data_IF_329758843788
#
_entry.id   IF_329758843788
#
_cell.length_a   1.000
_cell.length_b   1.000
_cell.length_c   1.000
_cell.angle_alpha   90.00
_cell.angle_beta   90.00
_cell.angle_gamma   90.00
#
_symmetry.space_group_name_H-M   'P 1'
#
loop_
_entity.id
_entity.type
_entity.pdbx_description
1 polymer ?
#
# COMPACT_ATOMS: atom_id res chain seq x y z
N UNK A 1 3.07 -29.18 -19.73
CA UNK A 1 2.29 -30.27 -20.06
C UNK A 1 1.40 -30.04 -21.61
N UNK A 2 1.52 -30.67 -22.63
CA UNK A 2 0.34 -30.24 -23.56
C UNK A 2 -0.68 -30.55 -23.49
N UNK A 3 -1.82 -30.05 -24.05
CA UNK A 3 -3.08 -30.69 -24.75
C UNK A 3 -3.80 -28.99 -25.04
N UNK A 4 -3.49 -29.18 -26.61
CA UNK A 4 -4.50 -29.43 -27.96
C UNK A 4 -5.75 -29.17 -27.56
N UNK A 5 -6.33 -28.05 -28.51
CA UNK A 5 -7.19 -27.80 -29.46
C UNK A 5 -8.39 -27.96 -29.06
N UNK A 6 -9.48 -27.41 -28.75
CA UNK A 6 -11.05 -27.80 -29.35
C UNK A 6 -11.40 -26.08 -30.24
N UNK A 7 -11.28 -26.66 -31.48
CA UNK A 7 -12.10 -25.86 -32.62
C UNK A 7 -13.22 -25.63 -32.62
N UNK A 8 -14.35 -25.04 -32.28
CA UNK A 8 -15.66 -24.73 -32.51
C UNK A 8 -15.53 -23.71 -33.98
N UNK A 9 -16.27 -23.62 -34.84
CA UNK A 9 -16.66 -23.35 -36.03
C UNK A 9 -17.38 -21.88 -35.99
N UNK A 10 -16.72 -21.20 -37.22
CA UNK A 10 -17.38 -19.68 -37.59
C UNK A 10 -18.48 -20.42 -38.66
N UNK A 11 -19.35 -19.45 -38.93
CA UNK A 11 -20.30 -19.34 -39.87
C UNK A 11 -21.55 -17.92 -39.94
N UNK A 12 -21.61 -17.10 -41.22
CA UNK A 12 -21.40 -16.05 -41.40
C UNK A 12 -22.69 -15.41 -41.29
N UNK A 13 -23.03 -14.11 -40.84
CA UNK A 13 -23.93 -13.05 -41.39
C UNK A 13 -23.77 -11.64 -41.55
N UNK A 14 -24.10 -11.17 -42.84
CA UNK A 14 -23.76 -10.42 -43.66
C UNK A 14 -24.50 -9.01 -43.29
N UNK A 15 -23.37 -7.70 -43.25
CA UNK A 15 -23.62 -6.53 -43.23
C UNK A 15 -24.65 -5.44 -43.17
N UNK A 16 -24.80 -4.66 -42.98
CA UNK A 16 -25.67 -3.20 -43.54
C UNK A 16 -25.55 -1.98 -42.49
N UNK A 17 -24.69 -1.24 -43.47
CA UNK A 17 -25.16 0.02 -42.53
C UNK A 17 -25.84 0.78 -42.70
N UNK A 18 -25.76 1.89 -41.22
CA UNK A 18 -25.89 3.64 -42.15
C UNK A 18 -26.88 4.21 -40.75
N UNK A 19 -26.39 5.57 -40.30
CA UNK A 19 -27.18 6.75 -40.26
C UNK A 19 -27.94 6.72 -38.94
N UNK A 20 -26.97 7.66 -37.64
CA UNK A 20 -27.81 8.79 -37.06
C UNK A 20 -27.98 9.71 -37.40
N UNK A 21 -28.72 10.88 -37.13
CA UNK A 21 -29.44 11.36 -35.92
C UNK A 21 -30.85 11.48 -35.91
N UNK A 22 -31.36 11.45 -34.34
CA UNK A 22 -32.16 12.41 -34.38
C UNK A 22 -32.69 12.48 -32.79
N UNK A 23 -33.07 13.56 -32.23
CA UNK A 23 -33.03 14.05 -31.21
C UNK A 23 -34.77 14.13 -30.89
N UNK A 24 -35.03 13.32 -29.97
CA UNK A 24 -36.67 13.85 -29.05
C UNK A 24 -36.46 13.51 -27.78
N UNK A 25 -36.27 14.35 -26.83
CA UNK A 25 -36.91 14.55 -25.60
C UNK A 25 -38.55 13.52 -25.63
N UNK A 26 -38.65 12.90 -24.78
CA UNK A 26 -40.40 12.57 -24.22
C UNK A 26 -39.68 11.87 -22.85
N UNK A 27 -40.61 12.09 -21.86
CA UNK A 27 -40.79 11.86 -20.26
C UNK A 27 -41.32 10.24 -20.58
N UNK A 28 -41.10 9.06 -19.86
CA UNK A 28 -41.53 7.86 -19.69
C UNK A 28 -41.20 7.34 -18.37
N UNK A 29 -41.90 7.05 -17.59
CA UNK A 29 -42.38 7.02 -16.17
C UNK A 29 -41.60 5.42 -15.75
N UNK A 30 -41.14 5.52 -14.91
CA UNK A 30 -40.29 4.60 -14.08
C UNK A 30 -41.23 3.43 -13.45
N UNK A 31 -41.43 2.30 -13.81
CA UNK A 31 -42.42 1.26 -12.61
C UNK A 31 -41.51 0.90 -11.86
N UNK A 32 -41.95 1.15 -10.74
CA UNK A 32 -41.22 0.11 -9.61
C UNK A 32 -41.47 -0.88 -9.69
N UNK A 33 -40.60 -1.66 -9.52
CA UNK A 33 -40.03 -3.50 -9.59
C UNK A 33 -40.39 -3.67 -8.01
N UNK A 34 -42.03 -4.45 -7.88
CA UNK A 34 -42.43 -5.27 -6.79
C UNK A 34 -41.26 -6.26 -6.37
N UNK A 35 -40.45 -6.43 -5.33
CA UNK A 35 -39.99 -7.23 -4.85
C UNK A 35 -41.07 -8.33 -4.38
N UNK A 36 -41.55 -9.28 -5.19
CA UNK A 36 -42.01 -10.71 -4.51
C UNK A 36 -41.47 -10.90 -3.64
N UNK A 37 -42.51 -10.52 -2.46
CA UNK A 37 -42.04 -12.10 -1.16
C UNK A 37 -42.39 -13.59 -1.49
N UNK A 38 -41.52 -14.45 -0.82
CA UNK A 38 -42.03 -15.83 -1.20
C UNK A 38 -43.64 -16.07 -0.25
N UNK A 39 -43.98 -16.87 -1.46
CA UNK A 39 -45.71 -16.97 -0.68
C UNK A 39 -45.06 -18.40 0.45
N UNK A 40 -45.77 -18.28 1.50
CA UNK A 40 -45.93 -19.45 2.44
C UNK A 40 -46.93 -20.05 2.24
N UNK A 41 -47.32 -21.55 2.61
CA UNK A 41 -47.97 -22.32 2.35
C UNK A 41 -48.84 -22.69 4.04
N UNK A 42 -49.75 -22.84 4.06
CA UNK A 42 -50.79 -22.67 6.07
C UNK A 42 -50.45 -24.21 6.68
N UNK A 43 -49.13 -24.22 6.50
CA UNK A 43 -48.63 -25.17 7.72
C UNK A 43 -47.03 -24.67 8.13
N UNK A 44 -46.75 -23.67 7.55
CA UNK A 44 -45.34 -23.51 8.12
C UNK A 44 -44.09 -24.23 8.19
N UNK A 45 -43.70 -25.02 7.61
CA UNK A 45 -43.00 -25.84 7.31
C UNK A 45 -42.15 -25.88 5.97
N UNK A 46 -40.61 -25.93 5.93
CA UNK A 46 -39.77 -25.80 4.34
C UNK A 46 -39.97 -27.79 3.92
N UNK A 47 -40.59 -27.68 2.72
CA UNK A 47 -40.17 -28.85 1.90
C UNK A 47 -38.73 -29.27 1.78
N UNK A 48 -38.13 -30.17 2.13
CA UNK A 48 -37.42 -30.97 2.18
C UNK A 48 -36.96 -31.91 0.96
N UNK A 49 -36.81 -31.76 0.14
CA UNK A 49 -36.25 -33.02 -0.86
C UNK A 49 -35.54 -32.75 -2.20
N UNK A 50 -34.13 -32.88 -1.66
CA UNK A 50 -33.51 -33.31 -3.06
C UNK A 50 -32.09 -33.66 -2.73
N UNK A 51 -31.69 -34.66 -3.49
CA UNK A 51 -30.82 -36.00 -3.12
C UNK A 51 -29.38 -35.71 -3.80
N UNK A 52 -28.73 -36.09 -2.97
CA UNK A 52 -26.59 -35.67 -2.75
C UNK A 52 -26.53 -36.22 -3.96
N UNK A 53 -25.39 -35.83 -4.86
CA UNK A 53 -24.62 -36.56 -5.98
C UNK A 53 -23.63 -37.18 -5.36
N UNK A 54 -22.60 -37.68 -5.69
CA UNK A 54 -21.87 -39.12 -4.79
C UNK A 54 -20.60 -38.17 -4.37
N UNK A 55 -20.02 -38.16 -3.37
CA UNK A 55 -18.57 -37.91 -3.29
C UNK A 55 -17.57 -38.17 -3.81
N UNK A 56 -16.57 -37.57 -4.93
CA UNK A 56 -15.26 -37.67 -5.58
C UNK A 56 -14.58 -36.94 -4.57
N UNK A 57 -13.92 -37.58 -3.35
CA UNK A 57 -12.69 -37.37 -3.04
C UNK A 57 -11.49 -37.25 -3.61
N UNK A 58 -11.10 -35.76 -3.99
CA UNK A 58 -9.97 -35.33 -4.25
C UNK A 58 -9.40 -35.35 -3.03
N UNK A 59 -8.09 -36.13 -2.98
CA UNK A 59 -7.55 -35.94 -2.02
C UNK A 59 -6.34 -34.78 -2.86
N UNK A 60 -6.62 -33.69 -2.49
CA UNK A 60 -6.00 -32.49 -2.83
C UNK A 60 -4.78 -32.11 -1.46
N UNK A 61 -3.95 -33.23 -1.42
CA UNK A 61 -2.52 -32.68 -1.59
C UNK A 61 -1.82 -31.52 -1.16
N UNK A 62 -2.52 -30.36 -0.02
CA UNK A 62 -2.01 -29.55 -0.10
C UNK A 62 -0.25 -29.74 0.23
N UNK A 63 0.35 -29.19 -0.72
CA UNK A 63 2.18 -29.05 -0.47
C UNK A 63 2.44 -27.29 0.15
N UNK A 64 2.37 -27.53 1.35
CA UNK A 64 2.93 -26.39 2.06
C UNK A 64 4.19 -25.94 1.27
N UNK A 65 4.31 -23.99 0.79
CA UNK A 65 5.53 -23.89 0.19
C UNK A 65 6.37 -24.06 1.44
N UNK A 66 8.09 -24.13 0.96
CA UNK A 66 9.03 -24.07 1.62
C UNK A 66 8.93 -23.51 3.36
N UNK A 67 8.57 -23.81 4.25
CA UNK A 67 8.45 -22.90 5.34
C UNK A 67 9.43 -21.71 6.07
N UNK A 68 9.12 -20.90 5.52
CA UNK A 68 9.64 -19.44 6.01
C UNK A 68 10.54 -19.71 7.63
N UNK A 69 11.40 -19.81 7.15
CA UNK A 69 12.15 -20.03 8.59
C UNK A 69 11.51 -20.10 9.89
N UNK A 70 10.95 -20.17 11.19
CA UNK A 70 10.91 -19.59 12.48
C UNK A 70 11.57 -18.21 12.62
N UNK A 71 12.95 -17.73 12.82
CA UNK A 71 13.99 -17.37 12.65
C UNK A 71 13.27 -15.73 12.71
N UNK A 72 12.48 -15.83 11.29
CA UNK A 72 11.81 -14.65 10.67
C UNK A 72 10.54 -14.15 11.30
N UNK A 73 9.93 -14.99 12.08
CA UNK A 73 8.93 -14.78 13.16
C UNK A 73 9.36 -14.25 14.84
N UNK A 74 10.65 -15.02 14.66
CA UNK A 74 10.74 -14.54 16.57
C UNK A 74 10.66 -13.49 16.97
N UNK A 75 9.66 -13.18 18.02
CA UNK A 75 9.34 -11.38 18.44
C UNK A 75 11.18 -11.04 18.83
N UNK A 76 11.58 -9.86 18.15
CA UNK A 76 12.67 -9.24 18.89
C UNK A 76 12.36 -8.59 20.15
N UNK A 77 12.91 -9.65 21.05
CA UNK A 77 13.20 -9.21 22.85
C UNK A 77 14.16 -8.49 23.42
N UNK A 78 14.66 -7.73 21.90
CA UNK A 78 15.96 -6.84 22.39
C UNK A 78 15.44 -5.29 22.81
N UNK A 79 16.70 -4.61 23.90
CA UNK A 79 16.65 -3.63 24.47
C UNK A 79 15.68 -2.45 23.95
N UNK A 80 14.77 -1.59 24.01
CA UNK A 80 14.32 -0.46 23.35
C UNK A 80 15.30 0.19 22.97
N UNK A 81 15.48 0.83 21.99
CA UNK A 81 16.24 1.82 20.77
C UNK A 81 16.74 3.24 21.88
N UNK A 82 15.50 3.23 22.46
CA UNK A 82 16.11 4.76 23.85
C UNK A 82 15.65 4.23 25.12
N UNK A 83 16.87 4.92 25.91
CA UNK A 83 17.09 4.90 27.28
C UNK A 83 17.19 5.70 27.76
N UNK A 84 16.61 5.89 28.96
CA UNK A 84 16.67 7.28 29.89
C UNK A 84 17.76 7.21 30.78
N UNK A 85 18.81 7.72 30.25
CA UNK A 85 20.37 8.34 30.81
C UNK A 85 19.51 9.43 31.58
N UNK A 86 20.54 9.28 32.83
CA UNK A 86 20.24 10.35 33.92
C UNK A 86 20.29 11.89 33.50
N UNK A 87 20.62 12.17 32.23
CA UNK A 87 20.53 13.28 31.52
C UNK A 87 19.67 13.44 30.30
N UNK A 88 18.80 12.64 29.86
CA UNK A 88 17.87 12.67 29.08
C UNK A 88 17.91 11.26 28.07
N UNK A 89 16.83 11.29 26.64
CA UNK A 89 16.90 9.89 25.95
C UNK A 89 17.96 10.17 25.53
N UNK A 90 18.42 8.78 25.64
CA UNK A 90 19.82 8.84 24.68
C UNK A 90 19.48 7.64 23.58
N UNK A 91 19.81 7.46 22.05
CA UNK A 91 19.52 6.45 21.66
C UNK A 91 20.69 5.67 21.61
N UNK A 92 20.36 4.32 21.81
CA UNK A 92 21.84 2.92 22.04
C UNK A 92 21.94 2.93 20.79
N UNK A 93 23.35 2.25 19.88
CA UNK A 93 23.41 2.00 19.06
C UNK A 93 22.79 0.54 18.43
N UNK A 94 22.03 0.26 17.73
CA UNK A 94 21.05 -0.81 17.43
C UNK A 94 22.26 -1.67 15.97
N UNK A 95 22.56 -2.81 15.95
CA UNK A 95 23.08 -3.38 14.91
C UNK A 95 22.21 -3.91 13.77
N UNK A 96 21.58 -2.72 13.42
CA UNK A 96 20.55 -3.12 12.01
C UNK A 96 20.49 -4.51 11.37
N UNK A 97 19.90 -5.10 11.00
CA UNK A 97 20.13 -5.75 9.79
C UNK A 97 20.37 -5.62 8.37
N UNK A 98 19.20 -4.28 8.11
CA UNK A 98 19.41 -3.76 6.97
C UNK A 98 20.63 -3.53 6.12
N UNK A 99 20.89 -3.99 4.99
CA UNK A 99 22.27 -3.38 4.64
C UNK A 99 22.25 -1.87 3.61
N UNK A 100 21.51 -1.91 2.85
CA UNK A 100 20.96 -1.36 1.47
C UNK A 100 19.41 -1.31 1.09
N UNK A 101 19.15 0.30 1.36
CA UNK A 101 17.57 0.30 0.82
C UNK A 101 17.60 0.78 -0.95
N UNK A 102 17.01 -0.15 -1.63
CA UNK A 102 17.07 0.49 -2.72
C UNK A 102 15.52 0.61 -3.58
N UNK A 103 15.05 2.47 -3.69
CA UNK A 103 13.87 2.94 -4.33
C UNK A 103 13.60 1.70 -5.49
N UNK A 104 12.67 1.41 -5.69
CA UNK A 104 11.72 0.76 -6.58
C UNK A 104 11.33 1.87 -7.56
N UNK A 105 10.72 1.67 -8.64
CA UNK A 105 9.80 2.53 -9.57
C UNK A 105 8.38 1.16 -9.89
N UNK A 106 7.26 1.87 -9.45
CA UNK A 106 5.97 1.03 -10.29
C UNK A 106 5.08 1.84 -11.37
N UNK A 107 6.27 3.12 -11.98
CA UNK A 107 5.36 3.80 -12.80
C UNK A 107 4.71 5.21 -12.29
N UNK A 108 3.95 5.78 -12.62
CA UNK A 108 2.86 6.76 -12.22
C UNK A 108 1.25 6.50 -12.22
N UNK A 109 0.91 6.98 -11.51
CA UNK A 109 -0.86 7.35 -11.86
C UNK A 109 -1.13 9.08 -12.25
N UNK A 110 -1.91 9.62 -12.60
CA UNK A 110 -2.27 10.57 -11.86
C UNK A 110 -3.91 10.93 -11.44
N UNK A 111 -3.56 12.02 -10.23
CA UNK A 111 -4.50 11.65 -9.58
C UNK A 111 -5.22 13.18 -9.36
N UNK A 112 -6.69 13.60 -8.45
CA UNK A 112 -6.83 15.09 -8.75
C UNK A 112 -6.36 15.42 -6.94
N UNK A 113 -5.41 16.62 -7.91
CA UNK A 113 -4.78 17.43 -6.95
C UNK A 113 -5.00 17.36 -5.47
N UNK A 114 -6.17 18.23 -5.41
CA UNK A 114 -6.76 17.98 -3.67
C UNK A 114 -6.88 17.03 -2.54
N UNK A 115 -6.41 15.95 -3.33
CA UNK A 115 -5.87 14.13 -2.54
C UNK A 115 -4.97 14.32 -2.00
N UNK A 116 -3.89 14.84 -2.59
CA UNK A 116 -2.72 15.23 -2.27
C UNK A 116 -2.05 16.58 -1.26
N UNK A 117 -2.58 17.33 -1.00
CA UNK A 117 -3.15 18.89 -0.61
C UNK A 117 -4.24 19.05 -0.43
N UNK A 118 -5.13 19.00 0.53
CA UNK A 118 -6.37 19.71 1.06
C UNK A 118 -6.27 21.00 0.86
N UNK A 119 -7.33 22.05 0.44
CA UNK A 119 -7.48 23.01 -0.09
C UNK A 119 -6.44 23.80 -1.23
N UNK A 120 -6.04 23.13 -1.65
CA UNK A 120 -4.97 23.09 -3.11
C UNK A 120 -5.11 22.23 -4.51
N UNK A 121 -4.70 23.15 -5.79
CA UNK A 121 -5.23 21.96 -6.82
C UNK A 121 -6.50 21.27 -7.13
N UNK A 122 -7.92 21.90 -6.87
CA UNK A 122 -8.88 21.75 -7.06
C UNK A 122 -9.25 21.37 -8.29
N UNK A 123 -9.37 20.59 -8.89
CA UNK A 123 -10.29 19.81 -10.25
C UNK A 123 -8.79 20.25 -11.32
N UNK A 124 -7.54 20.27 -10.94
CA UNK A 124 -6.48 19.99 -11.27
C UNK A 124 -6.09 18.92 -11.22
N UNK A 125 -5.34 18.00 -12.57
CA UNK A 125 -4.94 16.45 -12.12
C UNK A 125 -3.52 16.65 -12.16
N UNK A 126 -3.07 16.17 -10.92
CA UNK A 126 -1.18 15.48 -10.38
C UNK A 126 -0.71 14.34 -11.19
N UNK A 127 -0.12 14.79 -11.78
CA UNK A 127 0.90 13.15 -11.90
C UNK A 127 1.80 12.44 -10.61
N UNK A 128 1.87 11.43 -10.01
CA UNK A 128 2.46 11.53 -9.42
C UNK A 128 3.19 9.81 -9.14
N UNK A 129 4.48 9.91 -8.86
CA UNK A 129 5.35 8.25 -8.93
C UNK A 129 4.69 7.74 -7.93
N UNK A 130 4.62 6.38 -8.41
CA UNK A 130 4.27 4.87 -7.50
C UNK A 130 5.58 4.37 -6.93
N UNK A 131 6.24 4.54 -6.07
CA UNK A 131 7.49 3.74 -5.26
C UNK A 131 7.16 3.07 -3.88
N UNK A 132 7.93 2.15 -4.00
CA UNK A 132 8.27 1.13 -3.38
C UNK A 132 9.53 0.34 -3.16
N UNK A 133 10.14 -0.04 -2.30
CA UNK A 133 11.44 -0.35 -1.51
C UNK A 133 11.91 -2.35 -1.41
N UNK A 134 13.03 -1.80 -1.89
CA UNK A 134 13.11 -3.34 -1.84
C UNK A 134 14.63 -3.23 -0.07
N UNK A 135 15.04 -3.85 0.53
CA UNK A 135 15.58 -4.09 1.20
C UNK A 135 16.36 -5.31 1.65
N UNK A 136 17.75 -4.75 1.58
CA UNK A 136 19.05 -5.74 1.49
C UNK A 136 18.93 -6.12 2.64
N UNK A 137 18.91 -7.34 3.67
CA UNK A 137 19.39 -7.43 4.99
C UNK A 137 20.10 -8.62 5.06
N UNK A 138 20.99 -8.67 6.42
CA UNK A 138 21.75 -9.87 6.46
C UNK A 138 20.86 -11.53 6.87
N UNK A 139 19.61 -11.14 6.58
CA UNK A 139 18.79 -12.25 6.54
C UNK A 139 18.40 -12.77 5.15
N UNK A 140 18.00 -11.88 4.50
CA UNK A 140 17.62 -11.89 3.42
C UNK A 140 17.18 -10.90 2.40
N UNK A 141 16.08 -10.49 1.69
CA UNK A 141 15.40 -9.50 0.95
C UNK A 141 14.20 -9.43 1.77
N UNK A 142 13.49 -7.90 2.02
CA UNK A 142 12.48 -7.63 2.56
C UNK A 142 11.80 -6.66 1.65
N UNK A 143 10.87 -6.42 0.82
CA UNK A 143 9.79 -5.35 0.27
C UNK A 143 9.22 -4.60 1.63
N UNK A 144 9.51 -3.34 1.03
CA UNK A 144 7.92 -2.72 1.64
C UNK A 144 7.27 -1.97 0.71
N UNK A 145 6.38 -2.05 0.73
CA UNK A 145 5.05 -2.07 -0.36
C UNK A 145 5.52 -2.78 -1.45
N UNK A 146 4.77 -2.60 -2.56
CA UNK A 146 4.81 -3.65 -4.02
C UNK A 146 4.58 -3.08 -5.24
N UNK A 147 3.70 -1.76 -5.11
CA UNK A 147 3.85 -1.22 -6.18
C UNK A 147 2.34 -1.02 -6.73
N UNK A 148 1.99 -1.07 -8.21
CA UNK A 148 1.29 -1.05 -8.61
C UNK A 148 0.63 -2.43 -9.04
N UNK A 149 -0.42 -3.00 -9.53
CA UNK A 149 -1.02 -4.35 -10.21
C UNK A 149 -0.33 -4.56 -11.20
N UNK A 150 0.68 -5.09 -11.97
CA UNK A 150 1.41 -5.54 -13.34
C UNK A 150 0.69 -5.57 -14.22
N UNK A 151 -0.53 -6.14 -13.96
CA UNK A 151 -1.33 -6.67 -15.09
C UNK A 151 -1.86 -4.98 -15.61
N UNK A 152 -1.77 -4.25 -14.97
CA UNK A 152 -2.38 -2.70 -15.55
C UNK A 152 -0.78 -2.62 -17.00
N UNK A 153 -0.03 -3.08 -16.84
CA UNK A 153 0.78 -2.88 -18.44
C UNK A 153 0.09 -3.14 -19.38
N UNK A 154 -0.52 -4.23 -19.09
CA UNK A 154 -1.46 -5.04 -20.49
C UNK A 154 -3.00 -4.54 -20.23
N UNK A 155 -3.54 -4.49 -19.33
CA UNK A 155 -4.66 -3.89 -19.52
C UNK A 155 -5.22 -3.61 -18.30
N UNK A 156 -4.80 -1.86 -17.88
CA UNK A 156 -5.56 -1.60 -16.84
C UNK A 156 -7.12 -1.51 -15.80
N UNK A 157 -8.08 -1.65 -16.90
CA UNK A 157 -9.45 -1.86 -17.08
C UNK A 157 -9.73 -3.49 -16.42
N UNK A 158 -8.62 -4.22 -17.10
CA UNK A 158 -9.04 -5.90 -16.63
C UNK A 158 -8.75 -6.06 -14.84
N UNK A 159 -7.28 -5.05 -14.48
CA UNK A 159 -7.03 -5.71 -13.83
C UNK A 159 -7.33 -4.69 -12.31
N UNK A 160 -7.84 -3.65 -13.14
CA UNK A 160 -8.20 -2.62 -11.73
C UNK A 160 -9.70 -2.19 -12.05
N UNK A 161 -10.58 -2.58 -12.86
CA UNK A 161 -12.05 -2.28 -12.74
C UNK A 161 -12.31 -0.77 -14.06
N UNK A 162 -12.70 -0.50 -14.68
CA UNK A 162 -13.24 0.70 -15.68
C UNK A 162 -12.67 2.27 -14.60
N UNK A 163 -13.86 2.02 -13.37
CA UNK A 163 -13.66 2.91 -12.52
C UNK A 163 -12.42 3.59 -11.68
N UNK A 164 -11.72 2.64 -11.28
CA UNK A 164 -10.23 2.71 -10.59
C UNK A 164 -9.45 3.23 -11.25
N UNK A 165 -9.25 2.24 -12.93
CA UNK A 165 -8.36 2.55 -13.91
C UNK A 165 -8.51 4.11 -14.35
N UNK A 166 -10.20 4.43 -14.32
CA UNK A 166 -10.14 6.03 -15.18
C UNK A 166 -9.70 7.63 -13.91
N UNK A 167 -10.35 6.61 -13.09
CA UNK A 167 -9.80 7.73 -11.55
C UNK A 167 -8.00 7.58 -11.51
N UNK A 168 -7.21 6.81 -11.68
CA UNK A 168 -5.81 6.58 -11.08
C UNK A 168 -5.08 7.22 -12.72
N UNK A 169 -5.94 6.52 -13.83
CA UNK A 169 -5.07 6.73 -15.48
C UNK A 169 -3.20 6.25 -14.90
N UNK A 170 -3.11 5.07 -14.92
CA UNK A 170 -2.39 4.42 -14.38
C UNK A 170 -1.11 4.58 -16.02
N UNK A 171 -0.05 4.82 -15.79
CA UNK A 171 0.86 4.50 -16.80
C UNK A 171 2.27 3.17 -16.47
N UNK A 172 2.14 1.94 -17.01
CA UNK A 172 3.14 1.34 -16.38
C UNK A 172 3.59 0.77 -17.68
N UNK A 173 5.30 -0.08 -17.90
CA UNK A 173 5.73 -0.52 -18.96
C UNK A 173 6.04 -1.70 -18.36
N UNK A 174 6.52 -2.58 -18.95
CA UNK A 174 7.61 -3.87 -18.26
C UNK A 174 8.58 -3.55 -17.49
N UNK A 175 9.12 -2.23 -17.50
CA UNK A 175 10.48 -2.59 -16.49
C UNK A 175 9.98 -1.81 -14.97
N UNK A 176 8.60 -1.40 -14.94
CA UNK A 176 8.05 -1.27 -13.90
C UNK A 176 7.37 -2.51 -13.33
N UNK A 177 7.42 -3.94 -13.61
CA UNK A 177 7.06 -4.84 -13.01
C UNK A 177 8.07 -5.31 -11.97
N UNK A 178 7.60 -5.71 -10.96
CA UNK A 178 8.46 -6.14 -9.75
C UNK A 178 9.35 -6.85 -9.79
N UNK A 179 9.65 -8.13 -10.18
CA UNK A 179 10.25 -8.53 -10.76
C UNK A 179 11.30 -8.39 -12.01
N UNK A 180 10.97 -7.48 -12.89
CA UNK A 180 12.09 -6.70 -13.42
C UNK A 180 13.13 -5.05 -12.55
N UNK A 181 12.17 -4.62 -11.68
CA UNK A 181 12.72 -3.86 -10.76
C UNK A 181 13.87 -4.66 -9.68
N UNK A 182 13.35 -6.07 -9.27
CA UNK A 182 14.46 -6.85 -8.64
C UNK A 182 15.60 -7.32 -9.36
N UNK A 183 15.55 -7.63 -10.78
CA UNK A 183 16.59 -8.28 -11.43
C UNK A 183 17.46 -7.38 -11.75
N UNK A 184 17.11 -5.61 -11.54
CA UNK A 184 17.96 -4.69 -11.37
C UNK A 184 19.05 -4.59 -10.30
N UNK A 185 18.53 -5.24 -9.28
CA UNK A 185 19.61 -5.42 -8.11
C UNK A 185 20.06 -7.35 -8.07
N UNK A 186 19.95 -7.68 -9.11
CA UNK A 186 20.41 -8.95 -9.22
C UNK A 186 19.56 -10.18 -8.30
N UNK A 187 18.06 -9.58 -7.84
CA UNK A 187 17.70 -10.25 -6.62
C UNK A 187 16.61 -11.22 -7.38
N UNK A 188 16.58 -12.56 -7.11
CA UNK A 188 15.02 -13.63 -7.83
C UNK A 188 13.91 -13.40 -6.67
N UNK A 189 12.67 -13.18 -7.12
CA UNK A 189 11.58 -13.04 -6.61
C UNK A 189 11.27 -14.30 -5.43
N UNK A 190 11.98 -15.03 -5.58
CA UNK A 190 11.46 -16.35 -4.50
C UNK A 190 12.74 -16.07 -3.57
N UNK A 191 13.53 -15.28 -3.77
CA UNK A 191 14.91 -14.39 -2.42
C UNK A 191 13.84 -13.32 -1.53
N UNK A 192 12.54 -13.04 -1.99
CA UNK A 192 11.83 -11.60 -1.06
C UNK A 192 11.28 -12.94 0.02
N UNK A 193 11.71 -12.54 0.88
CA UNK A 193 11.20 -13.04 2.45
C UNK A 193 10.44 -12.97 3.17
N UNK A 194 10.18 -11.08 3.11
CA UNK A 194 8.68 -10.76 3.64
C UNK A 194 8.11 -9.47 3.00
N UNK A 195 7.22 -9.29 3.00
CA UNK A 195 6.57 -7.70 2.50
C UNK A 195 5.89 -7.27 3.27
N UNK A 196 6.41 -5.98 3.47
CA UNK A 196 5.61 -4.89 4.60
C UNK A 196 4.96 -4.03 3.91
N UNK A 197 3.34 -4.04 4.11
CA UNK A 197 2.25 -3.13 3.82
C UNK A 197 2.49 -2.14 4.45
N UNK A 198 3.04 -0.44 3.72
CA UNK A 198 2.42 0.33 4.39
C UNK A 198 0.86 0.45 4.77
N UNK A 199 0.05 0.25 3.35
CA UNK A 199 -1.22 0.15 3.43
C UNK A 199 -1.50 -0.86 2.28
N UNK A 200 -2.94 -0.81 2.10
CA UNK A 200 -3.48 -1.99 0.72
C UNK A 200 -4.45 -1.27 0.01
N UNK A 201 -3.85 -0.13 -0.42
CA UNK A 201 -4.91 0.47 -1.84
C UNK A 201 -3.43 -0.31 -2.87
N UNK A 202 -4.62 -0.09 -3.72
CA UNK A 202 -4.12 -0.29 -5.08
C UNK A 202 -2.55 -0.19 -5.99
N UNK A 203 -2.09 0.82 -5.26
CA UNK A 203 -1.04 1.42 -6.03
C UNK A 203 0.27 1.14 -4.94
N UNK A 204 0.03 -0.01 -3.34
CA UNK A 204 1.25 -0.35 -2.67
C UNK A 204 0.97 -1.89 -2.68
N UNK A 205 -0.15 -1.98 -2.70
CA UNK A 205 -0.57 -4.02 -2.45
C UNK A 205 -0.66 -4.50 -3.69
N UNK A 206 -0.27 -3.80 -4.97
CA UNK A 206 -1.00 -4.04 -6.46
C UNK A 206 0.04 -5.56 -6.93
N UNK A 207 1.37 -5.00 -6.20
CA UNK A 207 2.35 -6.61 -6.97
C UNK A 207 2.34 -7.77 -5.79
N UNK A 208 1.85 -7.61 -5.03
CA UNK A 208 1.91 -8.68 -3.43
C UNK A 208 1.53 -10.21 -4.15
N UNK A 209 0.66 -10.32 -4.70
CA UNK A 209 0.14 -11.60 -5.43
C UNK A 209 1.74 -12.60 -6.47
N UNK A 210 2.40 -11.43 -6.61
CA UNK A 210 3.54 -11.90 -7.42
C UNK A 210 4.30 -13.08 -6.68
N UNK A 211 4.61 -13.05 -5.45
CA UNK A 211 5.44 -13.41 -3.84
C UNK A 211 5.15 -13.94 -2.93
N UNK A 212 4.16 -15.08 -3.81
CA UNK A 212 3.37 -16.05 -2.74
C UNK A 212 4.28 -17.06 -1.83
N UNK A 213 5.34 -16.76 -1.97
CA UNK A 213 6.49 -17.69 -1.02
C UNK A 213 6.60 -16.44 0.26
N UNK A 214 6.83 -15.32 0.14
CA UNK A 214 6.98 -13.99 1.19
C UNK A 214 5.85 -14.29 2.53
N UNK A 215 6.33 -13.71 3.57
CA UNK A 215 5.19 -13.58 4.54
C UNK A 215 4.75 -11.62 4.15
N UNK A 216 3.46 -11.69 4.33
CA UNK A 216 2.46 -10.40 4.35
C UNK A 216 2.51 -9.93 5.42
N UNK A 217 2.98 -8.66 5.90
CA UNK A 217 2.73 -8.15 7.22
C UNK A 217 2.08 -6.92 6.79
N UNK A 218 0.98 -6.91 7.84
CA UNK A 218 0.04 -5.72 7.37
C UNK A 218 -0.74 -5.15 8.99
N UNK A 219 -0.64 -4.38 9.39
CA UNK A 219 -2.16 -3.65 10.59
C UNK A 219 -2.94 -4.69 10.48
N UNK A 220 -3.57 -5.35 11.63
CA UNK A 220 -4.73 -6.23 11.65
C UNK A 220 -5.79 -5.10 11.26
N UNK A 221 -5.72 -3.74 11.54
CA UNK A 221 -6.91 -2.91 10.89
C UNK A 221 -6.80 -2.63 9.65
N UNK A 222 -5.97 -2.75 9.25
CA UNK A 222 -5.95 -2.37 7.80
C UNK A 222 -6.44 -3.76 7.32
N UNK A 223 -6.30 -4.73 7.26
CA UNK A 223 -6.10 -5.92 6.56
C UNK A 223 -8.10 -6.22 6.70
N UNK A 224 -8.57 -5.64 7.68
CA UNK A 224 -9.99 -5.98 8.49
C UNK A 224 -11.08 -5.18 7.36
N UNK A 225 -10.08 -3.84 7.36
CA UNK A 225 -10.39 -2.83 6.37
C UNK A 225 -10.51 -3.29 5.36
N UNK A 226 -9.19 -3.44 4.81
CA UNK A 226 -9.42 -4.09 3.31
C UNK A 226 -9.87 -4.76 2.44
N UNK A 227 -10.13 -6.22 3.09
CA UNK A 227 -11.65 -7.16 2.99
C UNK A 227 -12.87 -7.18 3.55
N UNK A 228 -13.34 -5.68 3.60
CA UNK A 228 -14.35 -5.22 4.30
C UNK A 228 -14.63 -4.01 3.78
N UNK A 229 -14.18 -3.00 3.19
CA UNK A 229 -14.48 -1.85 3.10
C UNK A 229 -15.57 -1.16 3.39
N UNK A 230 -15.70 0.33 3.99
CA UNK A 230 -17.44 0.50 3.19
C UNK A 230 -17.18 1.15 2.37
N UNK A 231 -18.00 1.36 1.94
CA UNK A 231 -18.52 2.10 0.30
C UNK A 231 -18.20 3.29 0.21
N UNK A 232 -17.39 3.93 1.08
CA UNK A 232 -17.38 5.61 0.80
C UNK A 232 -15.98 5.66 0.66
N UNK A 233 -15.18 4.88 1.31
CA UNK A 233 -13.67 5.11 1.27
C UNK A 233 -13.07 3.52 1.04
N UNK A 234 -13.75 2.75 0.20
CA UNK A 234 -13.63 1.43 -0.06
C UNK A 234 -12.68 1.24 -1.85
N UNK A 235 -13.37 2.60 -2.34
CA UNK A 235 -12.75 2.55 -4.01
C UNK A 235 -11.10 2.45 -3.91
N UNK A 236 -10.33 2.55 -2.88
CA UNK A 236 -9.03 2.45 -3.61
C UNK A 236 -8.35 0.88 -3.15
N UNK A 237 -9.04 0.26 -2.49
CA UNK A 237 -8.47 -1.39 -2.22
C UNK A 237 -9.37 -2.27 -3.70
N UNK A 238 -8.08 -2.51 -4.24
CA UNK A 238 -8.41 -3.41 -5.51
C UNK A 238 -8.14 -5.02 -4.75
N UNK A 239 -9.53 -5.68 -4.27
CA UNK A 239 -9.36 -6.86 -3.62
C UNK A 239 -8.53 -8.28 -4.32
N UNK A 240 -8.46 -7.99 -5.67
CA UNK A 240 -8.30 -8.91 -6.59
C UNK A 240 -6.13 -8.79 -6.00
N UNK A 241 -5.95 -8.16 -5.78
CA UNK A 241 -4.48 -7.36 -5.43
C UNK A 241 -4.11 -8.46 -4.29
N UNK A 242 -5.31 -8.85 -3.18
CA UNK A 242 -4.42 -9.71 -1.78
C UNK A 242 -5.44 -10.77 -1.28
N UNK A 243 -6.68 -10.83 -1.87
CA UNK A 243 -7.40 -11.72 -1.69
C UNK A 243 -7.10 -13.20 -2.46
N UNK A 244 -5.81 -13.46 -2.55
CA UNK A 244 -5.27 -15.18 -2.49
C UNK A 244 -5.17 -15.58 -1.53
N UNK A 245 -5.66 -17.54 -1.55
CA UNK A 245 -5.47 -18.53 -0.73
C UNK A 245 -4.21 -18.77 -0.22
N UNK A 246 -2.80 -18.21 -1.55
CA UNK A 246 -1.68 -18.48 -1.40
C UNK A 246 -1.04 -17.21 -0.46
N UNK A 247 -1.28 -16.55 0.00
CA UNK A 247 -0.75 -15.47 0.55
C UNK A 247 -1.00 -15.25 2.37
N UNK A 248 0.44 -15.47 3.05
CA UNK A 248 0.56 -16.01 4.31
C UNK A 248 0.90 -14.80 4.70
N UNK A 249 -0.24 -14.42 5.48
CA UNK A 249 -0.65 -13.13 6.36
C UNK A 249 0.03 -12.98 7.76
N UNK A 250 0.77 -12.16 8.23
CA UNK A 250 1.29 -12.11 9.44
C UNK A 250 0.98 -10.81 9.78
N UNK A 251 -0.20 -10.66 10.55
CA UNK A 251 -1.58 -9.38 11.18
C UNK A 251 -0.46 -8.57 12.29
N UNK A 252 0.23 -7.15 12.07
CA UNK A 252 0.52 -6.60 13.17
C UNK A 252 -0.65 -5.70 14.06
N UNK A 253 -0.33 -5.80 15.81
CA UNK A 253 -1.32 -4.66 16.33
C UNK A 253 -0.12 -4.00 17.01
N UNK A 254 -0.71 -2.23 16.59
CA UNK A 254 0.62 -1.43 17.10
C UNK A 254 1.63 -1.16 16.16
N UNK A 255 2.32 -0.28 17.08
CA UNK A 255 3.84 -0.34 16.70
C UNK A 255 4.46 -1.52 16.84
N UNK A 256 5.76 -1.79 16.15
CA UNK A 256 6.27 -3.41 15.82
C UNK A 256 7.88 -3.60 15.30
N UNK A 257 8.13 -3.56 16.65
CA UNK A 257 10.17 -4.00 15.82
C UNK A 257 9.85 -5.63 15.43
N UNK A 258 9.75 -5.46 14.08
CA UNK A 258 10.10 -6.94 13.54
C UNK A 258 10.93 -7.65 13.19
N UNK A 259 12.28 -6.56 13.14
CA UNK A 259 13.31 -7.27 12.80
C UNK A 259 14.41 -5.91 13.62
N UNK A 260 15.81 -6.17 13.88
CA UNK A 260 16.56 -5.49 14.25
C UNK A 260 17.09 -3.88 13.25
N UNK A 261 16.44 -3.00 13.40
CA UNK A 261 16.91 -2.11 12.44
C UNK A 261 15.25 -1.81 11.33
N UNK A 262 14.39 -2.40 12.00
CA UNK A 262 13.16 -2.32 11.13
C UNK A 262 11.85 -2.37 12.00
N UNK A 263 10.88 -1.02 12.13
CA UNK A 263 10.00 -0.95 12.76
C UNK A 263 9.15 -0.61 12.06
N UNK A 264 7.72 -1.23 12.28
CA UNK A 264 6.11 -0.85 11.86
C UNK A 264 5.82 0.67 12.97
N UNK A 265 6.13 1.71 12.69
CA UNK A 265 5.07 2.81 13.32
C UNK A 265 3.87 3.06 12.52
N UNK A 266 2.81 3.25 13.79
CA UNK A 266 1.72 2.98 13.40
C UNK A 266 0.98 4.43 13.01
N UNK A 267 0.62 5.34 11.74
CA UNK A 267 0.29 6.07 11.70
C UNK A 267 -1.10 6.36 10.62
N UNK A 268 -2.33 5.67 11.40
CA UNK A 268 -3.79 5.87 10.68
C UNK A 268 -3.94 7.27 10.39
N UNK A 269 -5.48 7.28 9.64
CA UNK A 269 -5.72 8.52 9.18
C UNK A 269 -6.04 8.53 7.55
N UNK A 270 -4.81 7.97 7.00
CA UNK A 270 -5.19 8.20 5.49
C UNK A 270 -5.85 6.64 5.11
N UNK A 271 -5.62 5.36 6.09
CA UNK A 271 -6.17 4.43 5.92
C UNK A 271 -6.56 3.53 7.66
N UNK A 272 -7.30 3.55 8.16
CA UNK A 272 -7.57 3.25 9.55
C UNK A 272 -6.62 2.32 10.06
N UNK A 273 -5.73 1.44 9.32
CA UNK A 273 -4.66 0.35 9.60
C UNK A 273 -3.50 0.93 9.40
N UNK A 274 -3.18 2.47 8.65
CA UNK A 274 -1.92 2.48 8.17
C UNK A 274 -0.87 3.07 8.78
N UNK A 275 0.35 2.49 8.22
CA UNK A 275 1.85 2.70 9.17
C UNK A 275 3.09 2.68 8.13
N UNK A 276 3.83 3.56 9.02
CA UNK A 276 4.88 3.85 8.04
C UNK A 276 6.27 3.29 8.67
N UNK A 277 7.34 2.97 7.98
CA UNK A 277 8.24 2.25 8.18
C UNK A 277 9.48 2.98 8.80
N UNK A 278 9.97 2.27 9.67
CA UNK A 278 11.30 3.54 10.54
C UNK A 278 12.08 2.16 10.10
N UNK A 279 13.26 2.50 9.67
CA UNK A 279 14.50 1.31 9.17
C UNK A 279 16.15 2.52 10.15
N UNK A 280 16.34 1.93 11.16
CA UNK A 280 17.20 2.45 12.42
C UNK A 280 18.74 2.01 11.52
N UNK A 281 19.62 3.33 11.73
CA UNK A 281 20.91 3.20 11.49
C UNK A 281 21.88 2.35 10.53
N UNK A 282 20.43 2.74 9.66
CA UNK A 282 21.41 2.00 8.11
C UNK A 282 22.67 2.51 7.64
N UNK A 283 23.41 1.54 7.21
CA UNK A 283 24.82 1.71 6.55
C UNK A 283 24.67 2.68 5.39
N UNK A 284 25.20 4.17 5.33
CA UNK A 284 25.31 5.19 4.22
C UNK A 284 24.26 5.80 3.90
N UNK A 285 22.80 5.38 4.65
CA UNK A 285 21.39 6.28 5.06
C UNK A 285 21.19 6.78 6.08
N UNK A 286 22.05 6.57 7.44
CA UNK A 286 21.43 6.92 8.84
C UNK A 286 20.06 6.40 9.06
N UNK A 287 19.27 6.82 10.01
CA UNK A 287 18.13 6.57 9.79
C UNK A 287 17.04 7.24 9.09
N UNK A 288 15.97 6.63 8.67
CA UNK A 288 15.42 6.56 7.40
C UNK A 288 13.90 6.37 7.83
N UNK A 289 12.79 7.51 7.63
CA UNK A 289 11.24 6.85 7.77
C UNK A 289 10.73 6.64 6.48
N UNK A 290 10.43 5.76 6.22
CA UNK A 290 9.38 5.66 4.78
C UNK A 290 7.83 5.91 5.59
N UNK A 291 7.42 7.05 5.23
CA UNK A 291 6.17 7.96 5.35
C UNK A 291 4.93 7.08 4.73
N UNK A 292 4.78 6.21 3.64
CA UNK A 292 3.73 6.18 2.92
C UNK A 292 2.80 7.04 3.22
N UNK A 293 1.62 6.95 2.98
CA UNK A 293 0.52 7.93 2.65
C UNK A 293 0.04 8.42 3.81
N UNK A 294 0.64 8.39 5.05
CA UNK A 294 0.64 9.48 6.22
C UNK A 294 1.05 10.90 5.78
N UNK A 295 2.18 10.84 4.27
CA UNK A 295 2.72 11.79 4.07
C UNK A 295 3.13 12.14 2.72
N UNK A 296 2.20 12.49 1.43
CA UNK A 296 1.92 12.35 0.04
C UNK A 296 3.53 12.73 -0.64
N UNK A 297 3.35 14.55 0.09
CA UNK A 297 4.44 15.01 -0.18
C UNK A 297 4.87 15.79 0.72
N UNK A 298 6.22 16.95 0.14
CA UNK A 298 6.64 17.58 0.99
C UNK A 298 5.83 18.75 1.55
N UNK A 299 4.82 19.06 0.54
CA UNK A 299 3.74 19.89 0.79
C UNK A 299 2.72 19.69 2.36
N UNK A 300 2.17 18.62 1.87
CA UNK A 300 2.15 18.16 3.26
C UNK A 300 2.46 18.77 4.79
N UNK A 301 3.85 18.85 4.80
CA UNK A 301 5.06 18.96 6.00
C UNK A 301 5.18 20.32 6.40
N UNK A 302 5.23 21.12 5.11
CA UNK A 302 5.52 22.52 5.40
C UNK A 302 3.95 23.23 5.74
N UNK A 303 2.89 23.03 5.54
CA UNK A 303 1.59 23.83 5.39
C UNK A 303 1.36 22.94 7.03
N UNK A 304 1.56 22.01 7.53
CA UNK A 304 0.82 21.19 8.13
C UNK A 304 -0.32 20.65 7.66
N UNK A 305 -0.78 19.88 7.13
CA UNK A 305 -1.83 19.49 6.27
C UNK A 305 -1.54 18.27 5.50
N UNK A 306 -2.23 16.89 6.54
CA UNK A 306 -2.07 15.83 6.10
C UNK A 306 -2.22 15.70 4.33
N UNK A 307 -2.70 14.37 3.69
CA UNK A 307 -3.14 13.98 2.66
C UNK A 307 -4.51 14.55 2.56
N UNK A 308 -5.58 14.73 1.19
CA UNK A 308 -6.33 14.85 1.12
C UNK A 308 -7.52 13.88 1.58
N UNK A 309 -6.84 12.44 1.02
CA UNK A 309 -7.57 11.38 0.71
C UNK A 309 -7.52 10.48 2.38
N UNK A 310 -8.56 10.51 2.98
CA UNK A 310 -8.03 10.35 4.64
C UNK A 310 -9.47 9.55 5.01
N UNK A 311 -9.81 8.58 5.87
CA UNK A 311 -10.88 8.01 6.14
C UNK A 311 -10.90 9.03 7.45
N UNK A 312 -10.02 9.25 8.41
CA UNK A 312 -10.14 9.94 9.37
C UNK A 312 -8.98 11.08 9.84
N UNK A 313 -9.47 12.69 9.72
CA UNK A 313 -8.49 13.63 9.14
C UNK A 313 -7.73 13.71 10.69
N UNK A 314 -8.45 13.41 12.10
CA UNK A 314 -7.74 14.00 13.28
C UNK A 314 -6.52 12.91 13.59
N UNK A 315 -6.55 11.80 13.29
CA UNK A 315 -5.98 10.90 13.02
C UNK A 315 -4.54 11.31 12.46
N UNK A 316 -5.16 11.19 11.07
CA UNK A 316 -4.04 11.76 10.10
C UNK A 316 -3.22 13.14 10.32
N UNK A 317 -3.67 14.05 10.70
CA UNK A 317 -3.13 15.07 11.25
C UNK A 317 -1.93 14.58 12.69
N UNK A 318 -2.27 13.49 13.61
CA UNK A 318 -1.66 13.33 14.83
C UNK A 318 -0.85 12.32 13.85
N UNK A 319 -0.41 11.56 13.14
CA UNK A 319 0.24 10.43 12.07
C UNK A 319 1.27 11.57 11.46
N UNK A 320 0.86 12.92 11.12
CA UNK A 320 1.68 13.23 10.40
C UNK A 320 2.77 14.36 11.50
N UNK A 321 2.24 14.50 12.44
CA UNK A 321 2.87 14.99 13.90
C UNK A 321 3.67 13.90 14.46
N UNK A 322 3.35 12.98 14.57
CA UNK A 322 4.38 11.76 15.08
C UNK A 322 5.34 11.97 14.48
N UNK A 323 5.08 11.80 12.69
CA UNK A 323 6.65 11.43 11.87
C UNK A 323 7.41 12.59 12.31
N UNK A 324 6.84 13.67 12.15
CA UNK A 324 7.98 14.53 11.91
C UNK A 324 8.19 15.11 13.46
N UNK A 325 7.87 14.89 14.45
CA UNK A 325 8.28 14.98 15.49
C UNK A 325 9.97 13.25 15.81
N UNK A 326 9.25 12.56 15.77
CA UNK A 326 9.65 11.68 15.30
C UNK A 326 11.50 11.69 14.07
N UNK A 327 11.10 11.98 13.12
CA UNK A 327 12.01 12.30 12.67
C UNK A 327 13.47 13.50 12.43
N UNK A 328 12.80 14.23 13.84
CA UNK A 328 13.48 15.41 14.16
C UNK A 328 14.28 15.00 15.47
N UNK A 329 13.56 13.95 16.02
CA UNK A 329 13.79 13.52 17.63
C UNK A 329 15.49 12.31 16.94
N UNK A 330 15.11 11.63 15.91
CA UNK A 330 16.04 10.58 15.44
C UNK A 330 17.23 11.36 14.32
N UNK A 331 16.92 12.23 14.30
CA UNK A 331 17.76 13.14 12.57
C UNK A 331 17.59 11.73 11.31
N UNK A 332 16.44 11.86 11.49
CA UNK A 332 15.94 10.44 10.37
C UNK A 332 16.03 11.47 8.85
N UNK A 333 16.23 10.73 8.14
CA UNK A 333 16.07 11.14 6.70
C UNK A 333 14.67 11.13 6.35
N UNK A 334 13.64 11.54 5.98
CA UNK A 334 12.21 11.25 6.03
C UNK A 334 11.45 11.42 4.28
N UNK A 335 10.92 9.97 3.44
CA UNK A 335 10.73 9.97 2.25
C UNK A 335 9.16 9.82 2.32
N UNK A 336 8.47 11.04 1.87
CA UNK A 336 7.21 10.80 1.54
C UNK A 336 6.88 10.25 -0.12
N UNK A 337 5.78 9.59 -0.13
CA UNK A 337 5.30 8.61 -1.45
C UNK A 337 4.99 9.15 -2.86
N UNK A 338 4.38 10.25 -3.06
CA UNK A 338 4.13 11.03 -4.01
C UNK A 338 4.12 12.05 -4.85
N UNK A 339 5.78 12.43 -4.20
CA UNK A 339 5.80 13.95 -5.25
C UNK A 339 7.08 13.42 -6.28
N UNK A 340 6.55 13.73 -7.28
CA UNK A 340 7.19 13.26 -8.49
C UNK A 340 8.96 14.47 -8.60
N UNK A 341 8.87 15.47 -8.15
CA UNK A 341 10.42 16.38 -7.81
C UNK A 341 11.11 15.54 -6.80
N UNK A 342 10.53 14.99 -5.77
CA UNK A 342 11.16 14.50 -4.68
C UNK A 342 12.05 13.15 -5.17
N UNK A 343 10.79 12.60 -5.63
CA UNK A 343 11.35 10.79 -6.32
C UNK A 343 12.64 11.02 -7.45
N UNK A 344 12.29 11.96 -7.77
CA UNK A 344 13.75 12.42 -9.09
C UNK A 344 14.95 12.55 -8.39
N UNK A 345 15.00 13.11 -7.14
CA UNK A 345 16.25 13.15 -6.35
C UNK A 345 16.95 12.04 -5.89
N UNK A 346 16.06 10.70 -5.92
CA UNK A 346 16.23 9.64 -5.01
C UNK A 346 16.84 8.73 -5.78
N UNK A 347 18.28 7.94 -5.70
CA UNK A 347 18.65 6.96 -6.20
C UNK A 347 17.92 6.02 -6.86
N UNK A 348 17.39 5.22 -8.13
CA UNK A 348 16.90 4.39 -8.44
C UNK A 348 17.30 3.40 -8.42
N UNK A 349 17.09 2.05 -8.66
CA UNK A 349 17.80 0.70 -8.31
C UNK A 349 18.03 0.57 -9.58
N UNK A 350 19.67 0.42 -9.81
CA UNK A 350 20.47 -0.56 -9.13
C UNK A 350 20.95 0.37 -7.65
N UNK A 351 20.90 1.22 -8.04
CA UNK A 351 21.84 2.38 -7.07
C UNK A 351 20.69 2.48 -5.66
N UNK A 352 21.70 2.11 -4.82
CA UNK A 352 21.48 2.04 -3.23
C UNK A 352 21.01 3.63 -2.54
N UNK A 353 19.93 4.03 -1.69
CA UNK A 353 20.09 5.15 -0.95
C UNK A 353 21.07 5.48 -0.40
N UNK A 354 21.72 6.71 -0.31
CA UNK A 354 22.51 7.14 0.15
C UNK A 354 22.31 8.47 1.32
N UNK A 355 22.83 8.81 2.55
CA UNK A 355 22.06 9.75 3.29
C UNK A 355 21.97 11.21 2.25
N UNK A 356 20.38 11.37 2.30
CA UNK A 356 20.06 12.72 1.78
C UNK A 356 21.01 13.85 2.15
N UNK A 357 21.03 14.60 1.39
CA UNK A 357 22.10 16.23 1.71
C UNK A 357 21.08 16.68 2.86
N UNK A 358 21.72 17.71 3.08
CA UNK A 358 21.30 18.45 4.87
C UNK A 358 20.31 19.24 4.32
N UNK A 359 20.15 19.80 2.70
CA UNK A 359 19.05 20.21 2.12
C UNK A 359 18.35 19.89 1.81
N UNK A 360 18.07 18.44 1.38
CA UNK A 360 17.04 17.85 0.86
C UNK A 360 16.09 17.41 2.68
N UNK A 361 17.46 17.19 3.78
CA UNK A 361 17.00 17.01 5.03
C UNK A 361 15.96 18.30 5.67
N UNK A 362 16.19 19.22 5.33
CA UNK A 362 15.73 20.80 5.97
C UNK A 362 14.24 20.61 5.70
N UNK A 363 13.84 20.16 4.66
CA UNK A 363 12.57 20.05 4.23
C UNK A 363 11.83 19.73 5.85
N UNK A 364 11.54 18.44 6.60
CA UNK A 364 10.84 18.27 7.80
C UNK A 364 11.01 19.08 8.90
N UNK A 365 12.05 19.77 9.11
CA UNK A 365 12.49 20.69 9.80
C UNK A 365 11.83 21.68 9.90
N UNK A 366 10.97 22.31 8.75
CA UNK A 366 10.47 23.21 8.66
C UNK A 366 8.53 23.43 9.12
N UNK A 367 8.34 21.96 8.94
CA UNK A 367 6.90 21.57 9.51
C UNK A 367 6.73 21.80 10.93
N UNK A 368 7.80 21.68 12.19
CA UNK A 368 7.95 21.88 13.34
C UNK A 368 8.01 23.21 13.89
N UNK A 369 7.92 23.76 12.94
CA UNK A 369 7.80 25.58 13.40
C UNK A 369 6.18 25.69 13.74
N UNK A 370 5.25 24.81 13.50
CA UNK A 370 3.84 25.56 13.67
C UNK A 370 3.41 24.78 14.56
N UNK A 371 4.09 24.23 15.35
CA UNK A 371 3.36 23.89 16.83
C UNK A 371 3.87 24.32 17.98
N UNK A 372 5.26 24.75 18.14
CA UNK A 372 6.09 25.02 18.94
C UNK A 372 6.76 26.20 19.33
N UNK A 373 6.68 27.12 18.61
CA UNK A 373 6.19 28.63 18.38
C UNK A 373 5.37 29.28 20.06
N UNK A 374 4.49 28.58 20.84
CA UNK A 374 3.95 28.39 22.02
C UNK A 374 4.49 27.56 23.01
N UNK A 375 4.65 26.32 22.91
CA UNK A 375 4.83 25.54 23.66
C UNK A 375 6.51 25.56 23.92
N UNK A 376 6.99 26.43 23.56
CA UNK A 376 8.47 27.10 24.23
C UNK A 376 8.11 27.92 25.44
N UNK A 377 7.11 28.46 25.45
CA UNK A 377 6.81 29.12 26.60
C UNK A 377 6.06 28.19 28.12
N UNK A 378 6.42 28.23 28.95
CA UNK A 378 6.73 27.11 30.10
C UNK A 378 4.60 27.73 30.68
N UNK A 379 4.52 28.67 30.57
CA UNK A 379 3.42 29.37 31.04
C UNK A 379 2.31 28.62 30.47
N UNK A 380 2.45 28.29 28.97
CA UNK A 380 0.95 27.86 28.33
C UNK A 380 1.18 26.28 28.65
N UNK A 381 1.57 25.67 28.93
CA UNK A 381 1.46 24.20 29.49
C UNK A 381 0.86 24.09 30.92
N UNK A 382 0.20 24.99 31.65
CA UNK A 382 -0.45 24.84 32.46
C UNK A 382 -2.22 24.85 32.57
#
# INVERSE_FOLDING_TARGET
>A
MRVEDCDVASGPGEARSSNAPDRASTHDENPVGHVRAPVLDEAGQQATDATEPPETRCRATVSYPRSTPMSWLEPFTGTPHWQLAGDGLRSVPMKTIVRQIYVMSSGTLTVEGSTLVPGTSFGQPKTIPVQYFLLETSKGYIMVDTGNDPGVITDAVGAWGADLAGASNPVMNAEHHPHAQLALCGVDPDDVRMIIYTHLHHDHAGGGRFFPEALHVVQKAEHRWAFGPDRYFGAPYNQNDFRHDSLNWQLAEGDWVIQPGIHLVTTPGHTPGHQSIVLWDTPDSGTVILAGDAINCRENIERDIPPGLTTDTASAVSSLHRLTALAAASDASMLVSHEAGFFELLPKAPNALKLLEPEVRRYYEAGIRHLYHDAANPDNLL
#
